data_IF_413779390886
#
_entry.id   IF_413779390886
#
_cell.length_a   1.000
_cell.length_b   1.000
_cell.length_c   1.000
_cell.angle_alpha   90.00
_cell.angle_beta   90.00
_cell.angle_gamma   90.00
#
_symmetry.space_group_name_H-M   'P 1'
#
loop_
_entity.id
_entity.type
_entity.pdbx_description
1 polymer ?
#
# COMPACT_ATOMS: atom_id res chain seq x y z
N UNK A 1 -7.74 4.79 -11.77
CA UNK A 1 -6.91 4.47 -13.36
C UNK A 1 -6.29 6.05 -13.23
N UNK A 2 -5.21 6.92 -13.59
CA UNK A 2 -4.67 7.74 -13.81
C UNK A 2 -4.14 8.07 -15.03
N UNK A 3 -4.40 8.40 -16.23
CA UNK A 3 -3.61 8.73 -17.17
C UNK A 3 -2.38 9.85 -17.34
N UNK A 4 -0.79 8.99 -17.35
CA UNK A 4 0.13 10.17 -17.27
C UNK A 4 0.80 10.21 -18.71
N UNK A 5 1.60 11.60 -18.95
CA UNK A 5 2.28 11.83 -20.45
C UNK A 5 3.91 10.88 -20.01
N UNK A 6 3.93 10.30 -18.60
CA UNK A 6 5.13 9.28 -18.40
C UNK A 6 4.47 8.44 -17.99
N UNK A 7 5.67 6.93 -17.97
CA UNK A 7 5.24 5.71 -17.75
C UNK A 7 5.66 5.42 -16.30
N UNK A 8 5.21 4.95 -15.08
CA UNK A 8 5.64 4.74 -13.94
C UNK A 8 6.12 3.03 -14.11
N UNK A 9 7.24 2.28 -13.54
CA UNK A 9 7.17 1.02 -13.20
C UNK A 9 7.42 0.86 -11.34
N UNK A 10 7.03 -0.22 -11.18
CA UNK A 10 6.87 -0.36 -9.95
C UNK A 10 8.00 -1.95 -9.32
N UNK A 11 8.66 -1.81 -8.60
CA UNK A 11 9.61 -2.99 -8.77
C UNK A 11 10.00 -3.30 -7.12
N UNK A 12 10.48 -3.95 -6.28
CA UNK A 12 11.14 -4.62 -5.71
C UNK A 12 10.13 -4.43 -4.18
N UNK A 13 8.87 -4.68 -4.62
CA UNK A 13 7.66 -4.75 -3.56
C UNK A 13 7.78 -5.55 -2.62
N UNK A 14 8.10 -5.01 -0.55
CA UNK A 14 9.00 -6.21 -0.29
C UNK A 14 7.94 -6.09 1.16
N UNK A 15 8.02 -6.93 2.58
CA UNK A 15 7.49 -6.35 3.65
C UNK A 15 8.78 -7.23 4.82
N UNK A 16 8.60 -6.25 5.58
CA UNK A 16 10.31 -6.55 6.77
C UNK A 16 9.62 -7.68 7.14
N UNK A 17 8.09 -8.16 7.44
CA UNK A 17 7.49 -9.34 8.00
C UNK A 17 6.70 -9.83 7.19
N UNK A 18 6.32 -10.92 7.26
CA UNK A 18 4.88 -11.98 7.04
C UNK A 18 3.76 -12.40 7.96
N UNK A 19 4.57 -12.00 9.09
CA UNK A 19 3.45 -12.13 10.52
C UNK A 19 3.46 -11.07 11.28
N UNK A 20 2.64 -10.50 11.96
CA UNK A 20 2.84 -9.65 12.61
C UNK A 20 1.99 -9.77 13.81
N UNK A 21 2.16 -9.39 15.25
CA UNK A 21 1.16 -8.77 16.33
C UNK A 21 0.88 -7.81 16.18
N UNK A 22 -0.65 -7.70 16.85
CA UNK A 22 -1.52 -6.90 16.92
C UNK A 22 -0.11 -5.31 17.53
N UNK A 23 0.22 -5.15 18.11
CA UNK A 23 1.30 -4.40 18.86
C UNK A 23 2.52 -3.85 17.86
N UNK A 24 2.42 -4.58 16.95
CA UNK A 24 4.08 -4.37 15.75
C UNK A 24 3.39 -3.51 14.56
N UNK A 25 4.30 -3.18 14.02
CA UNK A 25 4.24 -2.52 12.64
C UNK A 25 4.47 -3.51 11.56
N UNK A 26 4.30 -3.60 10.06
CA UNK A 26 4.58 -4.10 8.95
C UNK A 26 5.18 -2.94 8.01
N UNK A 27 6.37 -2.72 7.69
CA UNK A 27 7.08 -2.01 6.54
C UNK A 27 6.91 -2.85 5.53
N UNK A 28 6.30 -2.09 4.37
CA UNK A 28 5.83 -2.00 2.88
C UNK A 28 6.97 -1.00 2.24
N UNK A 29 7.77 -1.50 1.14
CA UNK A 29 8.51 -1.09 0.95
C UNK A 29 8.36 -0.94 -0.93
N UNK A 30 8.48 -0.27 -1.38
CA UNK A 30 8.23 -0.25 -2.63
C UNK A 30 9.13 0.41 -3.60
N UNK A 31 9.87 0.09 -4.72
CA UNK A 31 10.54 0.86 -5.77
C UNK A 31 9.92 1.49 -6.59
N UNK A 32 9.51 2.71 -7.18
CA UNK A 32 9.22 3.09 -8.47
C UNK A 32 10.03 4.14 -9.04
N UNK A 33 9.91 3.83 -10.31
CA UNK A 33 10.56 4.37 -11.35
C UNK A 33 9.89 4.79 -12.33
N UNK A 34 10.80 6.08 -13.07
CA UNK A 34 9.99 6.91 -14.40
C UNK A 34 10.67 6.43 -15.08
N UNK A 35 10.30 5.54 -16.16
CA UNK A 35 10.44 5.30 -17.13
C UNK A 35 10.23 5.62 -18.56
N UNK A 36 9.59 6.90 -18.68
CA UNK A 36 9.32 7.53 -19.53
C UNK A 36 10.54 9.01 -19.76
N UNK A 37 9.93 9.95 -20.74
CA UNK A 37 10.88 10.81 -21.23
C UNK A 37 10.77 11.98 -20.70
N UNK A 38 9.65 12.27 -19.40
CA UNK A 38 9.65 13.38 -18.93
C UNK A 38 9.34 13.29 -17.61
N UNK A 39 9.55 14.67 -17.04
CA UNK A 39 9.23 14.08 -15.39
C UNK A 39 7.90 14.44 -15.23
N UNK A 40 7.56 13.60 -14.09
CA UNK A 40 5.92 13.15 -13.72
C UNK A 40 5.74 13.35 -12.25
N UNK A 41 4.68 13.08 -11.87
CA UNK A 41 4.51 12.98 -10.50
C UNK A 41 3.15 11.38 -10.51
N UNK A 42 3.80 10.72 -10.01
CA UNK A 42 2.86 9.31 -9.72
C UNK A 42 2.00 9.00 -8.23
N UNK A 43 0.83 9.00 -7.69
CA UNK A 43 0.54 8.64 -6.57
C UNK A 43 0.75 7.05 -6.40
N UNK A 44 1.29 6.69 -5.55
CA UNK A 44 1.25 5.22 -5.11
C UNK A 44 0.86 5.04 -3.89
N UNK A 45 -0.05 4.01 -4.61
CA UNK A 45 -1.24 3.28 -3.52
C UNK A 45 -0.73 2.01 -2.60
N UNK A 46 -0.93 1.60 -1.50
CA UNK A 46 -1.30 0.42 -1.06
C UNK A 46 -2.50 0.14 -0.61
N UNK A 47 -2.71 -1.28 -1.16
CA UNK A 47 -4.29 -1.49 -0.74
C UNK A 47 -4.20 -3.49 0.68
N UNK A 48 -4.79 -3.40 0.98
CA UNK A 48 -5.29 -4.50 1.75
C UNK A 48 -6.22 -5.56 1.49
N UNK A 49 -6.15 -6.50 1.76
CA UNK A 49 -7.12 -7.43 1.38
C UNK A 49 -7.44 -8.11 2.91
N UNK A 50 -8.54 -8.81 2.86
CA UNK A 50 -8.99 -9.60 4.43
C UNK A 50 -8.29 -11.15 4.01
N UNK A 51 -7.94 -11.95 4.59
CA UNK A 51 -8.08 -13.18 4.53
C UNK A 51 -8.60 -13.98 4.53
N UNK A 52 -8.92 -15.15 3.63
CA UNK A 52 -9.74 -16.03 3.07
C UNK A 52 -11.12 -16.34 4.50
N UNK A 53 -11.50 -16.33 3.89
CA UNK A 53 -13.03 -16.97 5.32
C UNK A 53 -12.90 -15.99 6.42
N UNK A 54 -12.78 -14.51 6.30
CA UNK A 54 -13.13 -13.60 7.02
C UNK A 54 -14.91 -13.30 6.43
N UNK A 55 -15.83 -12.31 7.70
CA UNK A 55 -16.77 -11.39 7.05
C UNK A 55 -16.78 -11.08 5.90
N UNK A 56 -17.43 -10.81 5.14
CA UNK A 56 -18.19 -9.86 3.74
C UNK A 56 -16.87 -8.63 3.74
N UNK A 57 -16.00 -8.35 3.65
CA UNK A 57 -15.39 -7.13 3.11
C UNK A 57 -14.40 -6.94 1.79
N UNK A 58 -14.32 -5.34 1.99
CA UNK A 58 -14.08 -5.21 0.38
C UNK A 58 -12.37 -6.05 -0.04
N UNK A 59 -12.40 -6.32 -1.17
CA UNK A 59 -11.59 -7.04 -1.59
C UNK A 59 -10.30 -6.35 -1.57
N UNK A 60 -10.58 -5.09 -1.71
CA UNK A 60 -9.22 -4.39 -1.77
C UNK A 60 -9.65 -2.93 -1.07
N UNK A 61 -9.31 -2.81 0.06
CA UNK A 61 -9.36 -1.44 0.56
C UNK A 61 -7.77 -0.73 0.84
N UNK A 62 -7.77 0.56 0.32
CA UNK A 62 -7.12 1.71 0.26
C UNK A 62 -6.82 1.94 1.73
N UNK A 63 -5.10 2.04 1.95
CA UNK A 63 -5.00 2.13 3.41
C UNK A 63 -3.94 3.51 3.49
N UNK A 64 -3.10 3.39 2.29
CA UNK A 64 -2.01 4.68 2.27
C UNK A 64 -1.89 4.69 1.01
N UNK A 65 -1.52 6.17 0.74
CA UNK A 65 -1.34 6.70 -0.39
C UNK A 65 0.20 7.71 0.02
N UNK A 66 0.70 7.69 -1.57
CA UNK A 66 2.38 8.81 -1.29
C UNK A 66 2.15 9.51 -2.79
N UNK A 67 2.33 10.91 -2.96
CA UNK A 67 2.74 11.16 -3.81
C UNK A 67 4.17 11.51 -4.43
N UNK A 68 4.88 10.73 -5.20
CA UNK A 68 6.04 11.26 -5.74
C UNK A 68 6.43 11.79 -6.99
N UNK A 69 7.12 12.59 -7.31
CA UNK A 69 7.82 13.26 -8.29
C UNK A 69 9.23 12.75 -8.60
N UNK A 70 9.22 12.55 -9.94
CA UNK A 70 10.32 11.68 -10.23
C UNK A 70 10.52 12.31 -11.95
N UNK A 71 12.07 12.46 -12.13
CA UNK A 71 12.92 12.86 -13.40
C UNK A 71 12.54 11.98 -14.14
N UNK A 72 12.92 11.77 -15.30
CA UNK A 72 13.38 10.70 -16.59
C UNK A 72 14.04 9.80 -15.76
N UNK A 73 14.05 8.68 -15.63
CA UNK A 73 14.99 7.67 -15.46
C UNK A 73 15.43 7.32 -13.67
N UNK A 74 14.77 8.45 -13.05
CA UNK A 74 15.01 8.60 -11.61
C UNK A 74 14.11 7.65 -11.08
N UNK A 75 14.71 6.82 -10.17
CA UNK A 75 13.79 5.71 -8.79
C UNK A 75 13.89 6.57 -7.60
N UNK A 76 12.63 5.58 -6.84
CA UNK A 76 12.46 6.01 -5.61
C UNK A 76 12.16 5.16 -4.92
N UNK A 77 12.14 4.86 -3.48
CA UNK A 77 12.03 3.93 -3.00
C UNK A 77 11.02 4.09 -1.57
N UNK A 78 10.04 4.31 -1.81
CA UNK A 78 8.31 4.66 -0.85
C UNK A 78 8.27 2.90 0.30
N UNK A 79 7.88 3.78 1.66
CA UNK A 79 8.12 3.04 2.23
C UNK A 79 6.46 3.41 3.32
N UNK A 80 5.96 2.37 3.63
CA UNK A 80 4.73 2.16 4.05
C UNK A 80 5.02 1.59 5.53
N UNK A 81 4.35 2.53 6.74
CA UNK A 81 4.11 1.82 7.97
C UNK A 81 2.88 1.39 8.07
N UNK A 82 2.43 -0.13 8.11
CA UNK A 82 1.15 -0.75 8.88
C UNK A 82 1.07 -1.22 10.14
N UNK A 83 0.09 -0.92 11.01
CA UNK A 83 -0.34 -1.00 12.30
C UNK A 83 -1.76 -2.03 12.46
N UNK A 84 -2.15 -2.63 13.35
CA UNK A 84 -3.19 -2.85 13.38
C UNK A 84 -4.54 -2.27 12.74
N UNK A 85 -4.57 -1.23 13.03
CA UNK A 85 -5.38 -0.02 12.78
C UNK A 85 -5.71 -0.36 10.64
N UNK A 86 -4.58 -0.45 10.11
CA UNK A 86 -4.35 -0.71 9.00
C UNK A 86 -5.10 -1.92 8.25
N UNK A 87 -5.01 -3.06 9.00
CA UNK A 87 -5.52 -4.32 8.81
C UNK A 87 -7.17 -4.33 9.56
N UNK A 88 -7.53 -3.38 10.55
CA UNK A 88 -9.02 -3.75 11.28
C UNK A 88 -10.37 -3.20 10.60
N UNK A 89 -11.64 -4.05 10.85
CA UNK A 89 -12.31 -3.43 10.14
C UNK A 89 -13.16 -3.48 11.61
N UNK A 90 -14.46 -2.87 11.52
CA UNK A 90 -15.32 -2.78 12.57
C UNK A 90 -16.46 -3.78 12.76
N UNK A 91 -16.20 -4.81 13.18
CA UNK A 91 -17.56 -5.46 13.56
C UNK A 91 -18.95 -5.26 14.58
N UNK A 92 -19.50 -4.61 13.67
CA UNK A 92 -21.07 -4.40 14.52
C UNK A 92 -21.78 -5.94 15.80
N UNK A 93 -21.60 -6.76 15.71
CA UNK A 93 -21.69 -7.80 16.38
C UNK A 93 -21.16 -7.67 17.89
N UNK A 94 -20.03 -7.46 18.07
CA UNK A 94 -18.83 -6.68 18.76
C UNK A 94 -18.67 -5.47 19.78
N UNK A 95 -19.10 -4.72 18.67
CA UNK A 95 -19.05 -3.77 19.01
C UNK A 95 -17.55 -2.71 18.76
N UNK A 96 -16.82 -3.98 18.48
CA UNK A 96 -15.42 -3.93 18.32
C UNK A 96 -14.38 -3.49 16.63
N UNK A 97 -13.51 -3.10 16.70
CA UNK A 97 -12.72 -3.24 15.78
C UNK A 97 -11.56 -4.58 15.79
N UNK A 98 -12.02 -5.38 14.63
CA UNK A 98 -11.26 -7.05 14.58
C UNK A 98 -9.84 -6.84 13.12
N UNK A 99 -9.10 -7.00 13.46
CA UNK A 99 -8.11 -8.23 12.37
C UNK A 99 -8.82 -9.16 12.49
N UNK A 100 -9.23 -10.02 11.28
CA UNK A 100 -10.16 -11.21 11.16
C UNK A 100 -9.64 -11.82 10.13
#
# INVERSE_FOLDING_TARGET
HGLSYTTFEYTKIQTDRSKAKDTEQVRVDVTVKNTGKVAGKEVVQLYVSPAEGVFPQPEKALRKFVKVELQPGEQKTVSFELGFRDFANYDPRVHAWQVT
#
